data_IF_622491785112
#
_entry.id   IF_622491785112
#
_cell.length_a   1.000
_cell.length_b   1.000
_cell.length_c   1.000
_cell.angle_alpha   90.00
_cell.angle_beta   90.00
_cell.angle_gamma   90.00
#
_symmetry.space_group_name_H-M   'P 1'
#
loop_
_entity.id
_entity.type
_entity.pdbx_description
1 polymer ?
#
# COMPACT_ATOMS: atom_id res chain seq x y z
N UNK A 1 -7.54 10.38 -19.25
CA UNK A 1 -8.45 11.22 -19.04
C UNK A 1 -9.75 10.61 -18.12
N UNK A 2 -10.38 9.74 -18.70
CA UNK A 2 -11.31 8.86 -17.45
C UNK A 2 -11.03 8.85 -15.86
N UNK A 3 -9.55 8.85 -15.96
CA UNK A 3 -9.46 9.01 -14.18
C UNK A 3 -9.44 10.02 -14.26
N UNK A 4 -8.82 11.34 -14.95
CA UNK A 4 -8.86 12.59 -14.54
C UNK A 4 -10.22 13.23 -14.24
N UNK A 5 -11.08 12.24 -14.96
CA UNK A 5 -12.79 13.24 -14.84
C UNK A 5 -13.16 12.66 -13.51
N UNK A 6 -12.95 11.62 -13.05
CA UNK A 6 -13.71 10.75 -11.93
C UNK A 6 -12.94 11.24 -10.57
N UNK A 7 -11.40 12.19 -10.86
CA UNK A 7 -11.01 12.46 -9.49
C UNK A 7 -11.66 14.21 -9.66
N UNK A 8 -12.02 14.99 -10.66
CA UNK A 8 -12.26 16.29 -11.19
C UNK A 8 -14.28 16.12 -10.60
N UNK A 9 -14.38 14.56 -10.29
CA UNK A 9 -15.84 14.57 -9.84
C UNK A 9 -16.14 14.72 -8.19
N UNK A 10 -14.83 14.25 -7.52
CA UNK A 10 -14.46 14.13 -6.29
C UNK A 10 -14.52 15.27 -4.98
N UNK A 11 -13.21 15.80 -6.62
CA UNK A 11 -12.69 17.46 -5.79
C UNK A 11 -14.33 18.30 -5.92
N UNK A 12 -14.97 18.17 -6.83
CA UNK A 12 -16.66 18.91 -7.03
C UNK A 12 -17.05 19.36 -5.97
N UNK A 13 -17.10 17.42 -5.33
CA UNK A 13 -18.17 17.11 -4.72
C UNK A 13 -17.43 17.07 -3.05
N UNK A 14 -16.92 18.35 -2.78
CA UNK A 14 -15.76 18.63 -1.49
C UNK A 14 -16.29 18.70 -0.24
N UNK A 15 -17.88 18.11 0.04
CA UNK A 15 -18.55 17.26 0.98
C UNK A 15 -18.24 16.12 1.03
N UNK A 16 -17.95 15.23 0.15
CA UNK A 16 -17.94 14.24 0.18
C UNK A 16 -16.71 13.42 0.65
N UNK A 17 -16.66 12.81 1.65
CA UNK A 17 -15.11 11.97 1.87
C UNK A 17 -15.22 10.28 1.58
N UNK A 18 -13.84 10.45 1.16
CA UNK A 18 -13.87 9.11 0.62
C UNK A 18 -12.73 8.15 1.72
N UNK A 19 -12.43 7.06 1.80
CA UNK A 19 -11.93 5.97 2.53
C UNK A 19 -11.01 5.57 1.47
N UNK A 20 -9.04 6.15 2.02
CA UNK A 20 -8.23 5.71 1.27
C UNK A 20 -7.30 4.43 1.88
N UNK A 21 -7.06 3.47 1.30
CA UNK A 21 -5.38 2.85 1.67
C UNK A 21 -4.71 3.22 1.12
N UNK A 22 -3.32 3.57 2.06
CA UNK A 22 -1.83 3.97 1.68
C UNK A 22 -1.10 2.45 1.39
N UNK A 23 -0.23 2.44 1.08
CA UNK A 23 0.52 1.21 1.23
C UNK A 23 2.06 1.61 0.95
N UNK A 24 3.17 1.66 2.19
CA UNK A 24 3.93 2.42 1.71
C UNK A 24 5.17 0.94 2.39
N UNK A 25 6.20 0.43 1.43
CA UNK A 25 7.48 -0.55 1.29
C UNK A 25 8.52 0.65 1.44
N UNK A 26 9.03 0.71 3.05
CA UNK A 26 10.43 1.51 3.12
C UNK A 26 11.33 1.43 2.71
N UNK A 27 12.20 1.84 2.60
CA UNK A 27 14.09 1.71 1.92
C UNK A 27 14.20 1.00 3.00
N UNK A 28 13.61 0.84 4.15
CA UNK A 28 15.04 -0.95 4.78
C UNK A 28 14.06 -1.52 4.24
N UNK A 29 13.18 -2.14 3.91
CA UNK A 29 12.68 -3.74 3.46
C UNK A 29 12.07 -4.06 4.57
N UNK A 30 11.71 -3.68 5.57
CA UNK A 30 11.52 -4.55 6.49
C UNK A 30 10.30 -5.15 6.68
N UNK A 31 8.95 -4.17 6.04
CA UNK A 31 7.66 -4.22 6.07
C UNK A 31 6.86 -3.57 5.28
N UNK A 32 5.37 -3.59 4.98
CA UNK A 32 4.51 -2.53 4.70
C UNK A 32 3.72 -2.33 5.69
N UNK A 33 3.52 -0.97 5.30
CA UNK A 33 3.10 -0.30 6.14
C UNK A 33 1.47 -0.19 5.44
N UNK A 34 0.50 -0.23 5.75
CA UNK A 34 -0.81 0.37 5.64
C UNK A 34 -1.29 1.12 6.73
N UNK A 35 -1.77 2.08 5.37
CA UNK A 35 -2.66 3.03 6.39
C UNK A 35 -4.05 3.08 5.90
N UNK A 36 -5.30 3.94 6.70
CA UNK A 36 -6.45 4.04 6.40
C UNK A 36 -6.75 5.40 6.49
N UNK A 37 -7.47 6.10 5.35
CA UNK A 37 -7.46 7.45 5.73
C UNK A 37 -8.68 7.69 5.28
N UNK A 38 -9.36 8.95 5.85
CA UNK A 38 -10.57 9.44 5.39
C UNK A 38 -10.10 11.09 5.06
N UNK A 39 -10.77 11.09 3.57
CA UNK A 39 -10.12 12.42 2.94
C UNK A 39 -11.08 12.63 2.06
N UNK A 40 -11.12 14.03 2.02
CA UNK A 40 -11.87 14.85 0.41
C UNK A 40 -11.05 14.88 -0.31
N UNK A 41 -9.79 13.91 -0.75
CA UNK A 41 -8.70 14.70 -1.75
C UNK A 41 -8.62 15.93 -2.04
N UNK A 42 -8.52 16.84 -1.18
CA UNK A 42 -8.12 17.98 -1.22
C UNK A 42 -7.64 18.86 -0.44
N UNK A 43 -8.36 18.90 0.89
CA UNK A 43 -7.66 19.93 2.14
C UNK A 43 -7.71 18.93 3.28
N UNK A 44 -8.12 18.17 3.57
CA UNK A 44 -8.86 17.17 4.66
C UNK A 44 -8.31 15.96 4.51
N UNK A 45 -7.51 15.58 5.60
CA UNK A 45 -7.01 13.91 5.90
C UNK A 45 -6.94 13.66 7.07
N UNK A 46 -7.53 12.46 7.65
CA UNK A 46 -7.55 11.89 8.89
C UNK A 46 -7.40 10.74 9.04
N UNK A 47 -6.09 10.10 9.45
CA UNK A 47 -5.39 8.94 9.79
C UNK A 47 -6.29 8.30 10.59
N UNK A 48 -7.54 7.47 10.12
CA UNK A 48 -7.90 6.23 10.99
C UNK A 48 -7.68 5.16 11.60
N UNK A 49 -6.47 4.40 10.65
CA UNK A 49 -6.14 3.23 11.12
C UNK A 49 -4.41 3.36 11.10
N UNK A 50 -3.59 2.38 11.49
CA UNK A 50 -2.17 2.00 10.52
C UNK A 50 -1.74 1.04 11.14
N UNK A 51 -0.95 0.35 10.57
CA UNK A 51 -0.71 -0.79 11.00
C UNK A 51 0.84 -1.59 10.23
N UNK A 52 1.94 -2.01 10.33
CA UNK A 52 3.17 -2.47 9.98
C UNK A 52 3.18 -3.96 9.91
N UNK A 53 2.72 -4.70 8.69
CA UNK A 53 3.45 -6.12 8.53
C UNK A 53 4.41 -6.51 8.51
N UNK A 54 5.60 -6.94 9.00
CA UNK A 54 6.57 -7.26 8.99
C UNK A 54 6.67 -8.20 8.01
N UNK A 55 8.07 -8.09 6.87
CA UNK A 55 8.15 -9.22 6.37
C UNK A 55 9.29 -10.42 7.10
N UNK A 56 8.57 -11.51 6.27
CA UNK A 56 9.40 -12.40 7.20
C UNK A 56 11.00 -12.69 6.79
N UNK A 57 11.77 -13.33 7.77
CA UNK A 57 12.90 -13.88 7.12
C UNK A 57 13.36 -14.23 5.67
N UNK A 58 12.58 -15.12 5.79
CA UNK A 58 12.18 -15.53 4.05
C UNK A 58 12.29 -14.68 2.89
N UNK A 59 11.51 -13.69 3.28
CA UNK A 59 11.17 -12.82 2.66
C UNK A 59 12.21 -11.81 2.12
N UNK A 60 12.22 -11.44 3.45
CA UNK A 60 13.56 -10.64 3.08
C UNK A 60 14.79 -10.90 2.79
N UNK A 61 15.44 -12.10 3.04
CA UNK A 61 16.52 -12.83 1.43
C UNK A 61 16.08 -12.78 0.74
N UNK A 62 15.02 -13.02 -0.05
CA UNK A 62 14.65 -13.12 -1.31
C UNK A 62 14.44 -11.40 -1.89
N UNK A 63 14.10 -10.70 -1.36
CA UNK A 63 14.14 -9.57 -1.95
C UNK A 63 15.49 -8.88 -1.76
N UNK A 64 16.33 -9.00 -0.93
CA UNK A 64 18.16 -8.94 -0.64
C UNK A 64 18.48 -9.26 -1.88
N UNK A 65 18.50 -10.75 -2.21
CA UNK A 65 19.02 -11.75 -3.09
C UNK A 65 18.60 -11.09 -4.21
N UNK A 66 17.25 -10.40 -4.40
CA UNK A 66 17.21 -10.04 -5.73
C UNK A 66 17.86 -8.28 -6.18
N UNK A 67 18.12 -7.77 -4.98
CA UNK A 67 18.29 -6.15 -5.43
C UNK A 67 20.34 -6.30 -5.25
N UNK A 68 20.39 -7.61 -4.85
CA UNK A 68 22.44 -7.41 -5.35
C UNK A 68 22.70 -8.27 -6.67
N UNK A 69 21.67 -9.15 -7.06
CA UNK A 69 22.22 -10.14 -8.24
C UNK A 69 21.11 -9.75 -9.38
N UNK A 70 19.48 -9.16 -9.36
CA UNK A 70 19.32 -8.75 -10.14
C UNK A 70 18.17 -10.00 -10.67
N UNK A 71 18.50 -10.88 -9.95
CA UNK A 71 17.90 -12.40 -10.58
C UNK A 71 16.48 -12.73 -9.68
N UNK A 72 15.82 -13.53 -10.40
CA UNK A 72 14.64 -14.11 -10.04
C UNK A 72 13.50 -12.85 -9.74
N UNK A 73 13.44 -12.06 -10.87
CA UNK A 73 12.54 -11.07 -10.78
C UNK A 73 10.79 -11.10 -10.35
N UNK A 74 10.77 -12.38 -11.21
CA UNK A 74 9.29 -12.59 -11.27
C UNK A 74 8.71 -13.11 -10.09
N UNK A 75 9.64 -13.97 -9.69
CA UNK A 75 9.79 -14.95 -8.18
C UNK A 75 9.14 -13.78 -6.93
N UNK A 76 10.23 -12.68 -6.99
CA UNK A 76 10.31 -11.96 -5.52
C UNK A 76 8.52 -11.47 -6.00
N UNK A 77 8.19 -10.73 -7.24
CA UNK A 77 7.65 -9.80 -7.60
C UNK A 77 6.31 -10.71 -7.35
N UNK A 78 6.30 -11.53 -7.53
CA UNK A 78 5.40 -13.09 -6.78
C UNK A 78 4.81 -12.83 -5.44
N UNK A 79 6.23 -13.14 -4.82
CA UNK A 79 5.98 -12.89 -3.40
C UNK A 79 5.72 -12.07 -2.70
N UNK A 80 5.77 -10.77 -3.17
CA UNK A 80 5.48 -9.49 -2.61
C UNK A 80 4.20 -9.54 -3.18
N UNK A 81 3.78 -9.51 -4.17
CA UNK A 81 1.98 -9.52 -4.02
C UNK A 81 1.52 -9.93 -3.13
N UNK A 82 1.69 -11.54 -3.25
CA UNK A 82 1.34 -12.49 -2.12
C UNK A 82 0.63 -11.96 -1.05
N UNK A 83 2.42 -11.06 -0.48
CA UNK A 83 2.35 -10.72 0.94
C UNK A 83 1.69 -9.31 0.94
N UNK A 84 1.62 -8.60 -0.25
CA UNK A 84 0.68 -7.35 0.61
C UNK A 84 -0.72 -7.63 0.09
N UNK A 85 -1.26 -8.95 -0.52
CA UNK A 85 -2.78 -8.87 -0.51
C UNK A 85 -2.67 -9.53 0.28
N UNK A 86 -1.92 -10.15 1.33
CA UNK A 86 -2.65 -10.68 2.13
C UNK A 86 -2.27 -10.23 3.90
N UNK A 87 -1.52 -8.96 3.53
CA UNK A 87 -1.82 -7.81 4.57
C UNK A 87 -3.13 -6.82 4.39
N UNK A 88 -3.01 -6.64 3.34
CA UNK A 88 -4.47 -5.71 3.16
C UNK A 88 -5.80 -6.25 3.58
N UNK A 89 -5.95 -7.76 3.70
CA UNK A 89 -6.97 -8.52 3.62
C UNK A 89 -6.92 -8.49 5.60
N UNK A 90 -5.83 -9.14 6.09
CA UNK A 90 -5.68 -8.80 7.17
C UNK A 90 -6.24 -7.69 7.93
N UNK A 91 -5.93 -6.52 7.25
CA UNK A 91 -6.11 -5.00 7.55
C UNK A 91 -7.76 -4.57 7.42
N UNK A 92 -7.67 -5.33 6.64
CA UNK A 92 -9.83 -4.72 6.31
C UNK A 92 -10.29 -5.36 7.28
N UNK A 93 -9.68 -6.51 7.17
CA UNK A 93 -10.88 -7.61 8.34
C UNK A 93 -10.71 -6.93 10.02
N UNK A 94 -9.60 -6.00 10.12
CA UNK A 94 -9.85 -5.47 11.54
C UNK A 94 -11.11 -3.98 11.76
#
# INVERSE_FOLDING_TARGET
MKTRDKYSYFIKNNKSYINAIGLMSGTSLDGLDVALIKTNATNHFELKQFTTYEYSKSLKHNISSFIKDRKNLNYVTSLLTKFNSKCINSFLEN
#
